data_IF_472914230206
#
_entry.id   IF_472914230206
#
_cell.length_a   1.000
_cell.length_b   1.000
_cell.length_c   1.000
_cell.angle_alpha   90.00
_cell.angle_beta   90.00
_cell.angle_gamma   90.00
#
_symmetry.space_group_name_H-M   'P 1'
#
loop_
_entity.id
_entity.type
_entity.pdbx_description
1 polymer ?
#
# COMPACT_ATOMS: atom_id res chain seq x y z
N UNK A 1 0.03 40.31 -57.74
CA UNK A 1 -1.21 39.96 -57.25
C UNK A 1 -0.17 38.93 -56.18
N UNK A 2 -0.46 38.95 -54.78
CA UNK A 2 -0.22 38.02 -53.60
C UNK A 2 0.07 36.34 -54.14
N UNK A 3 0.53 35.37 -54.08
CA UNK A 3 1.28 34.94 -52.73
C UNK A 3 1.71 33.87 -52.43
N UNK A 4 2.83 33.31 -51.97
CA UNK A 4 2.64 32.03 -51.11
C UNK A 4 2.82 30.81 -51.68
N UNK A 5 3.69 29.69 -52.22
CA UNK A 5 3.82 28.71 -52.04
C UNK A 5 3.31 27.27 -51.16
N UNK A 6 3.23 26.59 -51.86
CA UNK A 6 1.91 25.41 -51.56
C UNK A 6 2.75 24.35 -51.98
N UNK A 7 3.84 23.54 -50.84
CA UNK A 7 4.13 22.11 -50.99
C UNK A 7 2.80 21.56 -50.49
N UNK A 8 2.42 20.97 -51.14
CA UNK A 8 1.72 19.44 -50.65
C UNK A 8 1.94 18.51 -50.08
N UNK A 9 1.38 18.45 -49.24
CA UNK A 9 1.22 16.58 -48.50
C UNK A 9 2.00 15.93 -49.17
N UNK A 10 3.24 15.38 -48.20
CA UNK A 10 3.56 13.85 -48.04
C UNK A 10 3.10 13.47 -46.71
N UNK A 11 2.27 12.23 -46.80
CA UNK A 11 1.67 11.80 -45.73
C UNK A 11 3.20 11.22 -45.35
N UNK A 12 3.66 11.48 -44.00
CA UNK A 12 4.87 10.65 -43.53
C UNK A 12 3.54 9.92 -42.40
N UNK A 13 4.36 8.16 -42.82
CA UNK A 13 3.96 7.60 -41.93
C UNK A 13 4.12 8.02 -40.34
N UNK A 14 3.39 7.07 -39.08
CA UNK A 14 3.84 7.28 -37.84
C UNK A 14 5.23 7.11 -37.13
N UNK A 15 6.15 7.91 -36.81
CA UNK A 15 7.44 7.72 -36.28
C UNK A 15 7.47 6.33 -35.55
N UNK A 16 8.68 5.47 -36.00
CA UNK A 16 8.32 3.79 -35.26
C UNK A 16 8.47 3.97 -33.44
N UNK A 17 8.02 3.30 -33.25
CA UNK A 17 7.61 2.40 -32.14
C UNK A 17 9.07 2.78 -31.09
N UNK A 18 8.85 3.78 -30.23
CA UNK A 18 9.69 3.74 -29.04
C UNK A 18 10.35 2.38 -28.22
N UNK A 19 11.57 2.32 -28.05
CA UNK A 19 12.03 0.84 -27.77
C UNK A 19 11.32 0.74 -26.40
N UNK A 20 10.48 -0.42 -26.66
CA UNK A 20 10.58 -1.47 -25.11
C UNK A 20 11.62 -1.20 -24.05
N UNK A 21 10.97 -0.42 -23.05
CA UNK A 21 12.16 0.00 -21.75
C UNK A 21 12.15 -1.99 -21.89
N UNK A 22 13.58 -2.27 -21.20
CA UNK A 22 14.19 -3.46 -20.79
C UNK A 22 13.02 -4.21 -20.52
N UNK A 23 12.82 -5.53 -20.70
CA UNK A 23 12.27 -6.38 -19.94
C UNK A 23 12.42 -6.96 -18.75
N UNK A 24 11.50 -6.40 -18.07
CA UNK A 24 11.78 -6.71 -16.38
C UNK A 24 10.55 -6.10 -15.40
N UNK A 25 9.76 -6.71 -14.54
CA UNK A 25 8.72 -6.52 -14.01
C UNK A 25 8.97 -5.32 -12.93
N UNK A 26 8.92 -4.51 -13.52
CA UNK A 26 9.36 -3.03 -12.73
C UNK A 26 8.19 -2.52 -12.04
N UNK A 27 8.08 -2.17 -10.63
CA UNK A 27 6.88 -2.61 -9.71
C UNK A 27 6.41 -0.67 -9.87
N UNK A 28 4.93 -0.78 -10.20
CA UNK A 28 4.64 0.72 -10.48
C UNK A 28 3.81 1.03 -9.35
N UNK A 29 3.40 2.09 -9.06
CA UNK A 29 3.41 3.17 -7.87
C UNK A 29 1.84 3.49 -7.81
N UNK A 30 0.93 3.37 -7.02
CA UNK A 30 -0.26 4.31 -6.51
C UNK A 30 0.63 5.46 -5.90
N UNK A 31 -0.33 6.55 -6.14
CA UNK A 31 -0.06 7.55 -5.67
C UNK A 31 -1.69 8.70 -5.06
N UNK A 32 -1.56 8.38 -3.54
CA UNK A 32 -3.10 8.86 -3.28
C UNK A 32 -2.74 9.84 -2.17
N UNK A 33 -4.09 10.78 -2.41
CA UNK A 33 -4.02 11.79 -0.94
C UNK A 33 -4.65 11.48 0.48
N UNK A 34 -4.15 12.30 1.21
CA UNK A 34 -4.74 11.60 2.83
C UNK A 34 -6.31 12.53 2.58
N UNK A 35 -6.53 13.91 1.99
CA UNK A 35 -7.85 14.03 2.40
C UNK A 35 -9.19 13.01 2.01
N UNK A 36 -8.76 11.89 0.78
CA UNK A 36 -9.94 10.04 0.52
C UNK A 36 -8.51 9.63 0.33
N UNK A 37 -8.09 8.72 0.58
CA UNK A 37 -7.20 7.61 0.49
C UNK A 37 -8.03 6.35 -0.52
N UNK A 38 -9.26 6.47 -0.74
CA UNK A 38 -9.81 5.62 -1.74
C UNK A 38 -9.77 6.49 -3.14
N UNK A 39 -8.86 7.44 -4.15
CA UNK A 39 -8.96 7.82 -4.63
C UNK A 39 -7.25 8.47 -4.87
N UNK A 40 -6.92 7.42 -6.22
CA UNK A 40 -5.52 7.78 -6.61
C UNK A 40 -5.33 8.55 -7.86
N UNK A 41 -3.46 9.05 -7.71
CA UNK A 41 -3.82 10.17 -9.17
C UNK A 41 -3.90 9.05 -10.43
N UNK A 42 -4.42 9.42 -11.33
CA UNK A 42 -4.52 9.04 -12.63
C UNK A 42 -4.50 9.85 -14.00
N UNK A 43 -4.12 9.34 -14.97
CA UNK A 43 -4.33 10.54 -16.20
C UNK A 43 -5.49 10.00 -16.99
N UNK A 44 -6.59 11.32 -16.81
CA UNK A 44 -7.87 11.22 -18.00
C UNK A 44 -7.71 12.66 -18.90
N UNK A 45 -8.16 12.51 -20.10
CA UNK A 45 -8.41 13.01 -21.27
C UNK A 45 -6.66 14.16 -21.29
N UNK A 46 -5.68 13.50 -21.19
CA UNK A 46 -4.87 14.63 -21.36
C UNK A 46 -4.32 15.16 -19.55
N UNK A 47 -4.72 15.21 -18.97
CA UNK A 47 -4.97 15.62 -17.74
C UNK A 47 -4.36 14.84 -16.32
N UNK A 48 -4.15 15.06 -15.37
CA UNK A 48 -3.55 14.31 -14.40
C UNK A 48 -4.90 14.77 -13.31
N UNK A 49 -5.64 13.56 -12.83
CA UNK A 49 -6.46 13.88 -11.78
C UNK A 49 -6.52 13.01 -10.66
N UNK A 50 -7.61 12.82 -9.62
CA UNK A 50 -8.04 11.90 -8.34
C UNK A 50 -9.00 11.06 -9.27
N UNK A 51 -9.08 9.70 -9.06
CA UNK A 51 -9.94 8.96 -9.65
C UNK A 51 -10.02 7.87 -8.49
N UNK A 52 -11.51 7.11 -8.59
CA UNK A 52 -11.48 6.11 -7.62
C UNK A 52 -10.51 4.91 -7.75
N UNK A 53 -9.83 4.11 -6.95
CA UNK A 53 -8.62 3.79 -6.89
C UNK A 53 -9.06 1.90 -7.55
N UNK A 54 -8.98 2.08 -8.50
CA UNK A 54 -8.68 1.07 -9.67
C UNK A 54 -7.61 -0.09 -9.64
N UNK A 55 -6.74 -0.63 -8.99
CA UNK A 55 -5.67 -1.26 -9.49
C UNK A 55 -5.73 -2.05 -11.06
N UNK A 56 -6.69 -2.28 -11.72
CA UNK A 56 -6.74 -2.98 -13.02
C UNK A 56 -6.64 -1.58 -14.01
N UNK A 57 -6.68 -0.21 -13.73
CA UNK A 57 -6.41 1.25 -14.84
C UNK A 57 -5.24 1.32 -14.79
N UNK A 58 -4.24 0.85 -15.56
CA UNK A 58 -2.98 1.44 -15.90
C UNK A 58 -2.88 3.00 -15.86
N UNK A 59 -3.78 3.67 -16.46
CA UNK A 59 -4.01 5.03 -15.95
C UNK A 59 -3.42 5.65 -14.55
N UNK A 60 -3.95 4.39 -13.27
CA UNK A 60 -2.95 4.88 -12.45
C UNK A 60 -1.70 4.58 -11.78
N UNK A 61 -1.47 3.87 -12.71
CA UNK A 61 0.00 3.04 -12.36
C UNK A 61 1.31 4.23 -13.13
N UNK A 62 2.25 4.48 -11.58
CA UNK A 62 3.54 5.61 -12.08
C UNK A 62 4.49 4.42 -11.84
N UNK A 63 5.19 5.17 -12.59
CA UNK A 63 7.05 4.96 -12.35
C UNK A 63 7.64 5.78 -11.72
N UNK A 64 8.08 5.51 -10.06
CA UNK A 64 8.93 6.84 -9.93
C UNK A 64 10.24 6.34 -10.40
N UNK A 65 10.83 7.71 -10.91
CA UNK A 65 12.08 7.39 -11.51
C UNK A 65 13.09 7.63 -10.85
N UNK A 66 14.35 7.18 -10.20
CA UNK A 66 15.39 7.74 -9.93
C UNK A 66 16.49 8.10 -10.26
N UNK A 67 16.71 8.08 -11.55
CA UNK A 67 17.96 7.73 -12.10
C UNK A 67 18.69 9.10 -11.78
N UNK A 68 18.21 9.99 -11.23
CA UNK A 68 19.16 11.45 -11.37
C UNK A 68 19.65 11.73 -9.70
N UNK A 69 19.03 10.90 -8.83
CA UNK A 69 18.39 11.35 -7.91
C UNK A 69 19.25 11.81 -6.59
N UNK A 70 20.74 11.16 -7.14
CA UNK A 70 21.59 11.27 -6.80
C UNK A 70 22.77 12.59 -6.84
N UNK A 71 22.22 13.56 -8.32
CA UNK A 71 22.60 14.60 -8.73
C UNK A 71 21.77 15.66 -8.25
N UNK A 72 20.45 15.44 -8.21
CA UNK A 72 19.71 16.84 -8.23
C UNK A 72 18.71 16.23 -7.10
N UNK A 73 18.78 17.62 -6.29
CA UNK A 73 18.31 17.52 -5.00
C UNK A 73 17.54 18.69 -4.76
N UNK A 74 16.68 18.94 -4.24
CA UNK A 74 15.63 20.27 -3.61
C UNK A 74 16.54 21.00 -3.03
N UNK A 75 16.02 22.52 -2.70
CA UNK A 75 16.85 23.36 -1.56
C UNK A 75 16.53 22.92 0.07
N UNK A 76 16.37 21.69 -0.12
CA UNK A 76 16.17 21.17 1.26
C UNK A 76 16.87 19.78 0.94
N UNK A 77 18.16 19.40 0.67
CA UNK A 77 18.67 18.73 0.00
C UNK A 77 17.95 16.91 -0.11
N UNK A 78 16.57 17.15 -0.60
CA UNK A 78 15.63 15.91 -1.02
C UNK A 78 15.72 15.47 -2.41
N UNK A 79 16.17 14.29 -2.11
CA UNK A 79 16.74 13.88 -3.59
C UNK A 79 15.68 13.95 -4.57
N UNK A 80 15.71 14.28 -6.01
CA UNK A 80 14.37 14.01 -7.37
C UNK A 80 14.57 13.11 -7.92
N UNK A 81 12.73 13.08 -8.39
CA UNK A 81 12.65 12.04 -9.42
C UNK A 81 11.31 12.21 -10.15
N UNK A 82 11.58 11.71 -11.12
CA UNK A 82 10.29 11.60 -12.10
C UNK A 82 9.47 10.64 -11.52
N UNK A 83 7.70 11.36 -12.11
CA UNK A 83 6.46 10.52 -12.12
C UNK A 83 5.79 10.19 -13.31
N UNK A 84 6.21 9.07 -13.78
CA UNK A 84 5.74 8.54 -15.23
C UNK A 84 4.73 7.61 -15.12
N UNK A 85 3.82 8.02 -15.60
CA UNK A 85 2.39 7.14 -15.97
C UNK A 85 2.79 5.89 -17.07
N UNK A 86 2.57 4.41 -16.78
CA UNK A 86 2.96 3.83 -17.09
C UNK A 86 1.87 3.68 -18.56
N UNK A 87 0.91 3.36 -18.24
CA UNK A 87 -0.02 3.25 -19.65
C UNK A 87 0.23 4.59 -21.02
N UNK A 88 0.81 5.75 -20.63
CA UNK A 88 0.95 6.52 -21.54
C UNK A 88 2.46 7.00 -21.62
N UNK A 89 2.95 6.65 -20.93
CA UNK A 89 4.72 6.83 -21.59
C UNK A 89 5.01 8.40 -21.02
N UNK A 90 4.39 9.37 -20.56
CA UNK A 90 4.19 10.45 -19.95
C UNK A 90 4.22 11.01 -18.33
N UNK A 91 5.53 11.81 -18.43
CA UNK A 91 5.95 12.21 -16.82
C UNK A 91 5.03 13.68 -16.89
N UNK A 92 5.10 13.99 -15.38
CA UNK A 92 4.19 14.64 -14.90
C UNK A 92 5.23 15.34 -15.20
N UNK A 93 4.64 16.92 -15.71
CA UNK A 93 5.53 18.36 -15.90
C UNK A 93 4.74 19.75 -14.58
N UNK A 94 5.72 20.23 -14.99
CA UNK A 94 5.31 21.47 -13.79
C UNK A 94 4.83 22.46 -14.52
N UNK A 95 3.86 22.96 -13.66
CA UNK A 95 2.74 24.22 -14.60
C UNK A 95 4.10 25.74 -14.25
N UNK A 96 2.65 26.24 -15.12
CA UNK A 96 2.90 27.81 -14.54
C UNK A 96 2.96 28.86 -13.55
N UNK A 97 2.85 27.93 -12.34
CA UNK A 97 2.67 28.58 -10.91
C UNK A 97 1.72 28.12 -10.28
N UNK A 98 1.33 28.67 -8.98
CA UNK A 98 0.00 28.08 -8.13
C UNK A 98 -1.28 28.28 -8.93
N UNK A 99 -2.11 27.37 -8.44
CA UNK A 99 -3.48 26.99 -9.18
C UNK A 99 -3.98 26.50 -10.63
N UNK A 100 -2.26 26.24 -11.22
CA UNK A 100 -2.09 25.88 -12.32
C UNK A 100 -2.20 24.25 -12.30
N UNK A 101 -2.93 23.87 -13.43
CA UNK A 101 -2.47 22.12 -13.32
C UNK A 101 -1.67 21.57 -14.20
N UNK A 102 -1.23 20.52 -13.24
CA UNK A 102 0.47 20.04 -13.88
C UNK A 102 0.16 19.59 -14.91
N UNK A 103 1.30 19.36 -15.90
CA UNK A 103 0.52 19.01 -17.39
C UNK A 103 1.83 17.58 -17.73
N UNK A 104 1.06 16.64 -18.77
CA UNK A 104 2.24 15.87 -19.11
C UNK A 104 2.94 15.97 -20.21
N UNK A 105 3.87 15.24 -20.35
CA UNK A 105 4.66 15.89 -21.72
C UNK A 105 5.40 14.32 -21.96
N UNK A 106 5.99 13.82 -23.24
CA UNK A 106 6.55 12.33 -23.29
C UNK A 106 7.63 12.40 -22.11
N UNK A 107 8.52 11.32 -21.48
CA UNK A 107 9.37 10.97 -20.86
C UNK A 107 10.39 10.87 -21.67
N UNK A 108 12.11 11.26 -21.53
CA UNK A 108 12.87 10.66 -22.05
C UNK A 108 14.02 10.20 -21.04
N UNK A 109 14.01 9.02 -20.90
CA UNK A 109 15.20 8.54 -19.52
C UNK A 109 16.91 8.92 -19.46
N UNK A 110 16.98 9.42 -20.73
CA UNK A 110 18.35 9.83 -21.23
C UNK A 110 18.45 11.22 -21.02
N UNK A 111 17.69 12.13 -20.73
CA UNK A 111 17.79 13.61 -20.97
C UNK A 111 16.99 13.81 -19.33
N UNK A 112 17.87 14.74 -18.97
CA UNK A 112 18.01 15.82 -17.60
C UNK A 112 16.97 16.91 -17.82
N UNK A 113 15.89 16.75 -17.95
CA UNK A 113 14.55 17.90 -17.77
C UNK A 113 14.61 18.24 -15.95
N UNK A 114 14.90 19.55 -15.39
CA UNK A 114 14.60 19.39 -14.06
C UNK A 114 12.94 19.82 -14.05
N UNK A 115 12.26 19.66 -15.53
CA UNK A 115 10.84 20.56 -15.74
C UNK A 115 9.67 19.22 -15.36
N UNK A 116 10.18 17.73 -15.04
CA UNK A 116 9.33 16.84 -14.71
C UNK A 116 9.80 16.47 -13.54
N UNK A 117 10.75 16.90 -12.79
CA UNK A 117 11.17 16.46 -11.46
C UNK A 117 10.56 16.78 -10.12
N UNK A 118 10.66 16.09 -9.06
CA UNK A 118 9.75 16.26 -8.06
C UNK A 118 10.46 15.61 -6.52
N UNK A 119 10.32 16.19 -5.55
CA UNK A 119 10.97 15.52 -4.25
C UNK A 119 9.78 15.28 -3.23
N UNK A 120 9.95 14.14 -2.76
CA UNK A 120 9.04 14.26 -1.15
C UNK A 120 9.35 15.47 0.00
N UNK A 121 8.83 15.92 0.79
CA UNK A 121 9.27 16.55 2.02
C UNK A 121 8.91 15.28 3.16
N UNK A 122 9.94 15.87 4.16
CA UNK A 122 9.73 15.52 5.27
C UNK A 122 8.37 14.71 5.71
N UNK A 123 8.09 14.16 6.52
CA UNK A 123 6.52 13.79 6.90
C UNK A 123 5.98 14.51 7.73
N UNK A 124 4.96 14.95 7.19
CA UNK A 124 3.40 16.09 7.60
C UNK A 124 2.59 15.73 8.38
N UNK A 125 2.59 14.09 8.74
CA UNK A 125 1.87 13.22 9.92
C UNK A 125 1.32 11.82 9.00
N UNK A 126 1.81 10.57 9.82
CA UNK A 126 1.45 9.75 9.94
C UNK A 126 1.97 8.98 8.14
N UNK A 127 3.24 9.45 7.89
CA UNK A 127 3.88 8.81 6.42
C UNK A 127 3.43 9.97 5.41
N UNK A 128 2.76 10.69 5.86
CA UNK A 128 2.52 11.32 4.27
C UNK A 128 3.15 12.73 3.82
N UNK A 129 3.88 12.84 2.73
CA UNK A 129 4.26 13.95 2.23
C UNK A 129 4.15 15.15 1.19
N UNK A 130 4.23 16.49 1.21
CA UNK A 130 4.11 16.84 0.05
C UNK A 130 4.67 16.35 -1.11
N UNK A 131 3.82 16.40 -2.54
CA UNK A 131 4.86 16.27 -3.28
C UNK A 131 5.48 17.62 -4.30
N UNK A 132 6.49 17.77 -4.27
CA UNK A 132 7.43 19.31 -4.62
C UNK A 132 7.85 19.55 -5.58
N UNK A 133 7.71 20.29 -6.31
CA UNK A 133 8.71 21.11 -7.96
C UNK A 133 10.38 21.10 -7.33
N UNK A 134 11.17 19.83 -7.98
CA UNK A 134 12.47 20.24 -7.31
C UNK A 134 13.38 21.32 -7.22
N UNK A 135 12.40 22.77 -8.07
CA UNK A 135 13.46 24.07 -8.74
C UNK A 135 12.60 25.08 -7.58
N UNK A 136 11.36 24.94 -7.17
CA UNK A 136 10.77 25.32 -6.35
C UNK A 136 9.74 25.34 -5.08
N UNK A 137 10.29 24.41 -3.76
CA UNK A 137 9.52 23.84 -3.33
C UNK A 137 8.66 24.28 -2.26
N UNK A 138 8.54 26.01 -2.66
CA UNK A 138 6.81 26.55 -2.01
C UNK A 138 5.78 25.83 -3.16
N UNK A 139 5.75 26.07 -4.08
CA UNK A 139 5.00 25.16 -5.02
C UNK A 139 4.86 23.35 -4.78
N UNK A 140 3.57 22.89 -4.23
CA UNK A 140 3.44 21.17 -4.59
C UNK A 140 1.96 20.61 -4.78
N UNK A 141 1.81 19.63 -5.06
CA UNK A 141 0.48 18.83 -5.70
C UNK A 141 -0.93 19.08 -4.73
N UNK A 142 -1.71 19.72 -5.37
CA UNK A 142 -3.10 20.08 -4.64
C UNK A 142 -4.04 19.17 -5.68
N UNK A 143 -4.86 18.40 -4.59
CA UNK A 143 -6.03 18.39 -5.07
C UNK A 143 -6.58 19.21 -5.03
N UNK A 144 -7.35 19.67 -6.06
CA UNK A 144 -7.66 21.48 -6.17
C UNK A 144 -9.31 21.19 -5.66
N UNK A 145 -9.65 21.88 -4.36
CA UNK A 145 -11.05 22.09 -3.71
C UNK A 145 -11.38 20.53 -3.07
N UNK A 146 -10.04 19.80 -3.18
CA UNK A 146 -10.49 18.34 -2.42
C UNK A 146 -10.41 18.37 -0.90
N UNK A 147 -10.59 19.84 -0.14
CA UNK A 147 -10.47 19.97 0.97
C UNK A 147 -12.10 19.67 1.42
N UNK A 148 -12.11 19.55 2.68
CA UNK A 148 -13.67 19.32 3.45
C UNK A 148 -14.29 20.19 3.08
N UNK A 149 -14.15 21.39 3.14
CA UNK A 149 -14.90 23.01 3.07
C UNK A 149 -15.31 23.52 1.93
N UNK A 150 -14.75 22.34 0.44
CA UNK A 150 -15.00 22.34 -0.46
C UNK A 150 -16.06 21.09 -1.24
N UNK A 151 -16.04 19.72 -0.47
CA UNK A 151 -16.54 18.79 -1.12
C UNK A 151 -15.58 17.85 -0.87
N UNK A 152 -14.70 17.56 -0.43
CA UNK A 152 -13.79 16.73 -0.39
C UNK A 152 -12.84 16.50 -2.11
N UNK A 153 -12.39 15.33 -2.09
CA UNK A 153 -11.83 14.71 -3.26
C UNK A 153 -13.18 13.98 -4.20
N UNK A 154 -13.03 13.96 -5.12
CA UNK A 154 -13.89 13.47 -5.84
C UNK A 154 -13.35 12.62 -7.02
N UNK A 155 -14.36 11.87 -8.10
CA UNK A 155 -13.60 11.39 -8.92
C UNK A 155 -14.07 12.71 -10.28
N UNK A 156 -12.69 12.26 -10.94
CA UNK A 156 -11.85 14.17 -11.70
C UNK A 156 -11.63 15.00 -11.10
N UNK A 157 -11.20 14.95 -9.76
CA UNK A 157 -10.50 16.37 -8.87
C UNK A 157 -9.35 16.54 -9.43
N UNK A 158 -8.99 17.65 -10.19
CA UNK A 158 -7.95 17.95 -10.77
C UNK A 158 -6.46 18.60 -9.83
N UNK A 159 -5.21 17.50 -10.39
CA UNK A 159 -4.36 18.25 -9.68
C UNK A 159 -3.27 19.26 -9.86
N UNK A 160 -3.58 20.51 -9.57
CA UNK A 160 -2.73 21.54 -9.58
C UNK A 160 -1.11 22.06 -8.47
N UNK A 161 -0.79 22.82 -9.38
CA UNK A 161 0.48 23.56 -8.22
C UNK A 161 -0.49 24.56 -7.40
N UNK A 162 -0.10 24.48 -5.79
CA UNK A 162 -0.31 25.31 -5.07
C UNK A 162 0.92 25.56 -3.83
N UNK A 163 0.97 26.98 -2.89
CA UNK A 163 1.22 26.89 -2.10
C UNK A 163 1.10 26.01 -0.75
N UNK A 164 1.98 25.85 0.22
CA UNK A 164 1.70 24.82 1.26
C UNK A 164 0.32 24.98 2.39
N UNK A 165 -0.43 25.08 2.08
CA UNK A 165 -1.13 25.26 3.16
C UNK A 165 -1.87 24.85 3.89
N UNK A 166 -1.28 23.52 4.26
CA UNK A 166 -0.94 22.68 5.38
C UNK A 166 -2.48 21.80 5.37
N UNK A 167 -2.94 21.69 4.10
CA UNK A 167 -4.39 20.73 3.99
C UNK A 167 -3.68 19.60 3.43
N UNK A 168 -4.96 18.49 4.17
CA UNK A 168 -5.20 16.89 3.81
C UNK A 168 -4.81 16.88 2.11
N UNK A 169 -5.77 17.40 1.59
CA UNK A 169 -5.33 17.84 -0.13
C UNK A 169 -4.13 17.92 -0.73
N UNK A 170 -3.27 18.29 0.05
CA UNK A 170 -1.70 18.58 -0.52
C UNK A 170 -0.98 17.19 0.63
N UNK A 171 -1.41 16.18 1.16
CA UNK A 171 -0.92 15.66 1.85
C UNK A 171 -0.71 14.28 0.85
N UNK A 172 0.60 13.64 0.58
CA UNK A 172 0.73 12.48 -0.35
C UNK A 172 1.02 11.10 0.00
N UNK A 173 0.87 9.99 -0.14
CA UNK A 173 1.70 8.97 -0.25
C UNK A 173 1.65 8.20 -1.76
N UNK A 174 3.08 7.78 -1.99
CA UNK A 174 3.64 6.91 -3.17
C UNK A 174 3.90 5.86 -2.44
N UNK A 175 3.19 5.26 -2.77
CA UNK A 175 3.22 3.49 -2.46
C UNK A 175 3.16 2.26 -3.78
N UNK A 176 3.68 1.47 -3.78
CA UNK A 176 3.74 0.21 -4.58
C UNK A 176 2.43 -0.06 -4.86
N UNK A 177 1.88 -0.54 -6.24
CA UNK A 177 0.66 -1.07 -5.93
C UNK A 177 0.55 -2.56 -5.85
N UNK A 178 -0.32 -2.95 -5.22
CA UNK A 178 -0.30 -4.26 -4.40
C UNK A 178 -0.21 -5.10 -5.44
N UNK A 179 -0.60 -6.99 -5.32
CA UNK A 179 -0.35 -7.52 -6.52
C UNK A 179 -1.34 -7.73 -7.30
N UNK A 180 -2.37 -7.21 -7.10
CA UNK A 180 -4.04 -7.00 -7.52
C UNK A 180 -3.87 -5.62 -9.15
N UNK A 181 -2.71 -5.41 -9.14
CA UNK A 181 -2.40 -4.56 -10.19
C UNK A 181 -1.55 -4.92 -11.31
N UNK A 182 -1.21 -5.91 -11.00
CA UNK A 182 -0.41 -6.54 -12.19
C UNK A 182 -1.20 -7.66 -12.71
N UNK A 183 -2.54 -7.93 -12.25
CA UNK A 183 -3.31 -8.90 -12.07
C UNK A 183 -4.48 -8.93 -13.78
N UNK A 184 -3.94 -7.74 -14.65
CA UNK A 184 -4.42 -7.18 -15.33
C UNK A 184 -4.19 -7.75 -16.76
N UNK A 185 -3.74 -8.75 -17.34
CA UNK A 185 -2.22 -9.05 -18.64
C UNK A 185 -2.40 -10.84 -18.04
N UNK A 186 -2.93 -11.82 -18.77
CA UNK A 186 -2.55 -13.45 -18.50
C UNK A 186 -1.48 -13.64 -18.38
N UNK A 187 -0.51 -14.02 -17.44
CA UNK A 187 0.41 -14.75 -16.94
C UNK A 187 1.27 -13.46 -16.15
N UNK A 188 0.94 -13.53 -14.83
CA UNK A 188 1.19 -13.70 -13.71
C UNK A 188 0.70 -12.87 -12.75
N UNK A 189 -0.17 -13.23 -11.92
CA UNK A 189 -0.68 -12.99 -10.81
C UNK A 189 0.25 -14.26 -10.34
N UNK A 190 0.80 -14.37 -8.50
CA UNK A 190 1.35 -15.65 -8.57
C UNK A 190 0.84 -16.71 -8.94
N UNK A 191 1.52 -17.59 -9.71
CA UNK A 191 0.72 -17.93 -11.17
C UNK A 191 0.02 -18.78 -11.10
N UNK A 192 -0.36 -19.70 -9.42
CA UNK A 192 -0.69 -20.95 -9.72
C UNK A 192 0.62 -21.49 -9.52
N UNK A 193 1.65 -20.69 -8.90
CA UNK A 193 1.96 -19.97 -7.90
C UNK A 193 3.29 -19.11 -7.55
N UNK A 194 2.83 -18.17 -6.74
CA UNK A 194 3.85 -18.42 -5.66
C UNK A 194 3.26 -19.93 -4.74
N UNK A 195 4.25 -20.65 -4.40
CA UNK A 195 4.11 -21.71 -3.82
C UNK A 195 3.78 -21.19 -2.58
N UNK A 196 3.79 -20.01 -2.06
CA UNK A 196 3.65 -19.39 -0.33
C UNK A 196 2.45 -19.96 -0.18
N UNK A 197 2.80 -20.73 0.87
CA UNK A 197 1.59 -21.03 1.77
C UNK A 197 0.55 -19.96 2.51
N UNK A 198 -0.62 -19.39 2.09
CA UNK A 198 -1.20 -19.22 3.10
C UNK A 198 -1.96 -20.08 4.23
N UNK A 199 -1.55 -19.38 5.18
CA UNK A 199 -1.95 -19.60 6.68
C UNK A 199 -3.37 -19.36 7.12
N UNK A 200 -3.82 -20.64 7.87
CA UNK A 200 -5.07 -20.15 8.76
C UNK A 200 -4.56 -20.14 10.25
N UNK A 201 -5.06 -18.83 10.80
CA UNK A 201 -4.80 -18.81 12.14
C UNK A 201 -5.92 -18.95 13.19
N UNK A 202 -5.85 -19.63 13.92
CA UNK A 202 -7.28 -20.18 14.90
C UNK A 202 -6.70 -20.40 16.41
N UNK A 203 -7.65 -20.31 17.26
CA UNK A 203 -7.00 -20.60 18.90
C UNK A 203 -8.04 -21.49 19.13
N UNK A 204 -7.32 -22.30 20.24
CA UNK A 204 -7.64 -23.56 21.12
C UNK A 204 -9.07 -23.65 21.29
N UNK A 205 -9.42 -22.25 21.70
CA UNK A 205 -10.68 -22.21 22.20
C UNK A 205 -11.84 -22.65 21.38
N UNK A 206 -11.89 -22.54 20.34
CA UNK A 206 -12.82 -23.85 19.18
C UNK A 206 -11.92 -23.06 17.97
N UNK A 207 -11.27 -24.50 17.19
CA UNK A 207 -10.79 -24.73 16.07
C UNK A 207 -11.66 -24.75 14.90
N UNK A 208 -12.74 -25.12 15.49
CA UNK A 208 -14.02 -24.12 14.28
C UNK A 208 -13.97 -22.56 13.60
N UNK A 209 -13.37 -22.05 14.29
CA UNK A 209 -13.32 -20.65 13.79
C UNK A 209 -11.59 -20.05 13.49
N UNK A 210 -11.80 -19.47 12.10
CA UNK A 210 -10.18 -19.04 11.67
C UNK A 210 -10.45 -17.42 11.81
N UNK A 211 -9.08 -16.55 11.94
CA UNK A 211 -9.17 -15.27 12.21
C UNK A 211 -9.42 -14.85 10.77
N UNK A 212 -10.33 -13.97 10.37
CA UNK A 212 -10.92 -13.02 9.07
C UNK A 212 -11.00 -11.74 9.32
N UNK A 213 -10.84 -10.56 8.01
CA UNK A 213 -10.83 -9.61 7.91
C UNK A 213 -12.30 -9.37 7.90
N UNK A 214 -13.09 -8.67 8.63
CA UNK A 214 -14.65 -8.13 8.56
C UNK A 214 -14.46 -6.52 9.10
N UNK A 215 -15.11 -5.66 8.09
CA UNK A 215 -15.68 -3.80 7.97
C UNK A 215 -14.69 -3.76 8.73
N UNK A 216 -13.11 -3.88 8.23
CA UNK A 216 -11.87 -3.70 8.56
C UNK A 216 -11.33 -3.63 9.98
N UNK A 217 -12.02 -4.77 10.64
CA UNK A 217 -11.57 -5.27 11.81
C UNK A 217 -11.20 -6.58 11.99
N UNK A 218 -10.10 -7.59 12.67
CA UNK A 218 -9.87 -9.35 12.87
C UNK A 218 -10.89 -9.64 13.68
N UNK A 219 -11.63 -10.52 13.41
CA UNK A 219 -12.45 -10.86 14.42
C UNK A 219 -12.38 -12.43 13.64
N UNK A 220 -12.73 -13.41 14.72
CA UNK A 220 -13.01 -14.75 14.64
C UNK A 220 -14.65 -15.02 13.98
N UNK A 221 -14.52 -16.17 12.75
CA UNK A 221 -15.75 -16.45 12.47
C UNK A 221 -15.49 -18.01 11.72
N UNK A 222 -16.73 -18.32 11.37
CA UNK A 222 -16.87 -19.90 11.29
C UNK A 222 -15.76 -20.41 10.06
N UNK A 223 -15.44 -20.98 9.97
CA UNK A 223 -14.01 -21.76 9.28
C UNK A 223 -14.72 -22.14 7.89
N UNK A 224 -14.05 -21.07 7.00
CA UNK A 224 -14.79 -21.18 5.13
C UNK A 224 -13.38 -20.94 4.39
N UNK A 225 -12.50 -22.27 4.26
CA UNK A 225 -11.77 -22.26 3.16
C UNK A 225 -11.99 -21.49 1.93
N UNK A 226 -13.02 -21.41 1.15
CA UNK A 226 -13.26 -20.31 0.22
C UNK A 226 -13.51 -18.85 0.56
N UNK A 227 -13.64 -18.52 2.13
CA UNK A 227 -13.66 -17.26 2.44
C UNK A 227 -11.69 -16.72 2.35
N UNK A 228 -11.41 -16.33 1.14
CA UNK A 228 -10.04 -15.51 0.74
C UNK A 228 -9.77 -14.57 1.79
N UNK A 229 -10.80 -13.98 2.58
CA UNK A 229 -10.34 -13.03 3.69
C UNK A 229 -10.10 -13.93 5.17
N UNK A 230 -10.21 -14.89 5.48
CA UNK A 230 -9.57 -15.63 6.28
C UNK A 230 -8.45 -16.51 5.89
N UNK A 231 -7.59 -15.93 4.73
CA UNK A 231 -6.53 -16.60 4.46
C UNK A 231 -4.97 -15.58 4.38
N UNK A 232 -4.24 -15.54 5.63
CA UNK A 232 -3.14 -14.99 5.31
C UNK A 232 -1.62 -15.29 5.03
N UNK A 233 -0.95 -14.68 4.76
CA UNK A 233 0.40 -14.16 4.42
C UNK A 233 1.35 -14.26 5.81
N UNK A 234 1.86 -15.50 5.68
CA UNK A 234 2.87 -15.34 7.24
C UNK A 234 4.55 -14.66 6.49
N UNK A 235 4.26 -13.64 6.54
CA UNK A 235 6.30 -13.10 5.87
C UNK A 235 7.08 -12.98 7.09
N UNK A 236 8.02 -13.66 6.80
CA UNK A 236 8.75 -14.05 7.82
C UNK A 236 10.23 -12.90 7.49
N UNK A 237 10.42 -11.97 6.24
CA UNK A 237 11.58 -11.70 5.69
C UNK A 237 12.56 -11.00 6.97
N UNK A 238 11.61 -10.49 7.83
CA UNK A 238 12.45 -9.44 8.96
C UNK A 238 12.81 -10.77 10.48
N UNK A 239 12.79 -11.75 10.18
CA UNK A 239 12.87 -12.81 11.36
C UNK A 239 14.51 -12.77 11.51
N UNK A 240 15.04 -12.86 10.62
CA UNK A 240 17.15 -12.99 11.42
C UNK A 240 17.01 -11.37 11.52
N UNK A 241 16.71 -10.77 11.94
CA UNK A 241 17.07 -9.05 12.04
C UNK A 241 16.73 -8.84 13.69
N UNK A 242 15.17 -9.10 13.57
CA UNK A 242 14.12 -8.85 14.69
C UNK A 242 14.12 -9.83 15.27
N UNK A 243 13.98 -10.01 16.81
CA UNK A 243 13.32 -11.09 17.50
C UNK A 243 12.98 -10.50 18.63
N UNK A 244 12.31 -11.10 19.61
CA UNK A 244 11.66 -10.69 20.61
C UNK A 244 12.65 -10.84 21.65
N UNK A 245 12.38 -10.42 22.87
CA UNK A 245 13.20 -10.60 24.19
C UNK A 245 14.13 -11.72 24.47
N UNK A 246 13.02 -12.75 24.75
CA UNK A 246 12.99 -14.36 24.31
C UNK A 246 13.85 -14.97 23.13
N UNK A 247 14.25 -13.94 22.09
CA UNK A 247 15.35 -14.67 20.89
C UNK A 247 14.09 -15.26 19.64
N UNK A 248 13.19 -14.82 20.03
CA UNK A 248 11.69 -15.79 18.86
C UNK A 248 12.25 -14.66 17.65
N UNK A 249 12.05 -15.17 16.38
CA UNK A 249 11.49 -14.48 15.23
C UNK A 249 10.77 -13.68 15.30
N UNK A 250 10.86 -12.27 14.55
CA UNK A 250 9.68 -11.99 13.95
C UNK A 250 9.26 -12.06 13.22
N UNK A 251 7.39 -11.95 12.50
CA UNK A 251 6.81 -12.02 11.52
C UNK A 251 5.75 -11.08 11.27
N UNK A 252 5.23 -10.73 10.05
CA UNK A 252 4.05 -9.89 9.95
C UNK A 252 2.68 -10.97 9.33
N UNK A 253 1.54 -11.04 10.15
CA UNK A 253 0.58 -11.80 9.58
C UNK A 253 -0.07 -10.68 8.78
N UNK A 254 -0.60 -10.71 7.20
CA UNK A 254 -1.09 -9.95 6.49
C UNK A 254 -1.88 -10.80 5.80
N UNK A 255 -3.44 -9.88 5.52
CA UNK A 255 -4.22 -10.66 5.07
C UNK A 255 -4.24 -10.77 3.89
N UNK A 256 -4.72 -12.03 2.66
CA UNK A 256 -4.68 -12.24 1.43
C UNK A 256 -5.19 -11.03 0.55
N UNK A 257 -6.47 -10.75 1.34
CA UNK A 257 -8.03 -10.10 0.42
C UNK A 257 -7.17 -8.65 0.66
N UNK A 258 -7.04 -8.10 1.76
CA UNK A 258 -6.86 -6.47 1.61
C UNK A 258 -5.52 -6.03 1.72
N UNK A 259 -4.24 -6.97 1.79
CA UNK A 259 -3.17 -6.57 2.03
C UNK A 259 -2.73 -5.75 3.02
N UNK A 260 -3.43 -5.79 4.05
CA UNK A 260 -3.28 -5.15 5.12
C UNK A 260 -2.42 -6.03 6.64
N UNK A 261 -1.60 -5.90 7.35
CA UNK A 261 -0.82 -6.49 8.26
C UNK A 261 -2.07 -5.76 9.52
N UNK A 262 -1.83 -7.34 10.31
CA UNK A 262 -2.30 -7.14 11.66
C UNK A 262 -1.22 -5.97 12.25
N UNK A 263 -1.56 -5.00 13.34
CA UNK A 263 -1.25 -3.75 14.04
C UNK A 263 -1.49 -3.73 15.53
N UNK A 264 0.05 -3.84 16.00
CA UNK A 264 -0.54 -3.65 17.42
C UNK A 264 -1.17 -2.62 18.02
N UNK A 265 -2.51 -2.59 18.96
CA UNK A 265 -3.44 -1.79 19.71
C UNK A 265 -2.91 -1.17 20.76
N UNK A 266 -3.33 -0.38 21.48
CA UNK A 266 -2.72 0.97 22.21
C UNK A 266 -3.01 0.41 23.70
N UNK A 267 -3.20 -1.34 23.92
CA UNK A 267 -2.91 -1.31 25.22
C UNK A 267 -3.72 -2.92 25.33
N UNK A 268 -4.01 -3.41 26.93
CA UNK A 268 -4.50 -4.31 27.42
C UNK A 268 -5.80 -4.22 27.32
N UNK A 269 -7.29 -5.20 26.43
CA UNK A 269 -8.35 -5.06 26.08
C UNK A 269 -8.56 -4.28 24.52
N UNK A 270 -7.41 -3.72 24.00
CA UNK A 270 -7.61 -3.05 22.81
C UNK A 270 -7.90 -3.91 21.80
N UNK A 271 -8.76 -3.77 20.48
CA UNK A 271 -9.02 -4.36 19.43
C UNK A 271 -7.09 -4.38 18.71
N UNK A 272 -6.79 -5.42 17.82
CA UNK A 272 -5.94 -5.12 16.92
C UNK A 272 -6.37 -4.53 15.66
N UNK A 273 -5.28 -3.90 15.09
CA UNK A 273 -5.76 -2.79 14.09
C UNK A 273 -5.41 -3.46 13.06
N UNK A 274 -5.61 -3.21 11.50
CA UNK A 274 -5.32 -3.67 10.04
C UNK A 274 -4.51 -1.42 9.58
N UNK A 275 -3.42 -2.35 9.49
CA UNK A 275 -2.81 -0.95 8.27
C UNK A 275 -2.15 -1.74 6.78
N UNK A 276 -2.17 -1.04 6.19
CA UNK A 276 -1.49 -0.96 4.81
C UNK A 276 -0.17 -1.66 5.15
N UNK A 277 0.52 -2.69 4.32
CA UNK A 277 1.43 -3.59 4.86
C UNK A 277 2.51 -3.24 3.84
N UNK A 278 3.93 -3.10 4.25
CA UNK A 278 4.96 -2.46 3.55
C UNK A 278 6.30 -3.31 3.66
N UNK A 279 6.54 -4.48 3.01
CA UNK A 279 7.51 -5.44 3.47
C UNK A 279 8.85 -5.13 2.90
N UNK A 280 9.02 -3.92 2.65
CA UNK A 280 10.74 -3.12 2.20
C UNK A 280 10.76 -2.03 3.14
N UNK A 281 9.58 -1.69 4.04
CA UNK A 281 9.95 -0.84 5.19
C UNK A 281 9.52 -1.31 6.73
N UNK A 282 10.59 -1.40 7.55
CA UNK A 282 10.36 -1.87 8.96
C UNK A 282 9.33 -1.07 9.53
N UNK A 283 8.14 -1.70 9.66
CA UNK A 283 7.44 -0.88 10.97
C UNK A 283 7.37 -1.83 12.16
N UNK A 284 7.75 -1.90 12.90
CA UNK A 284 7.73 -2.52 14.00
C UNK A 284 6.47 -3.25 14.87
N UNK A 285 5.70 -1.92 14.50
CA UNK A 285 4.44 -2.14 15.10
C UNK A 285 3.06 -3.04 14.61
N UNK A 286 4.13 -4.04 13.48
CA UNK A 286 2.97 -4.82 12.62
C UNK A 286 3.60 -6.01 12.28
N UNK A 287 4.50 -5.89 13.35
CA UNK A 287 5.84 -7.54 13.70
C UNK A 287 5.12 -8.02 15.19
N UNK A 288 5.24 -9.08 15.08
CA UNK A 288 4.81 -10.24 15.94
C UNK A 288 5.42 -11.57 16.32
N UNK A 289 5.77 -12.02 17.25
CA UNK A 289 6.23 -13.59 17.48
C UNK A 289 5.53 -14.44 18.08
N UNK A 290 6.12 -16.07 17.67
CA UNK A 290 5.61 -16.94 18.05
C UNK A 290 5.92 -17.57 19.60
N UNK A 291 5.51 -17.71 20.84
CA UNK A 291 6.13 -18.04 21.89
C UNK A 291 6.64 -19.79 21.74
N UNK A 292 7.21 -20.14 22.54
CA UNK A 292 7.68 -21.30 22.90
C UNK A 292 5.98 -22.25 22.79
N UNK A 293 6.12 -23.57 22.61
CA UNK A 293 4.92 -24.63 22.51
C UNK A 293 4.43 -24.50 23.99
N UNK A 294 3.16 -23.92 23.95
CA UNK A 294 2.25 -24.18 25.46
C UNK A 294 1.40 -25.09 25.85
N UNK A 295 1.75 -26.27 24.64
CA UNK A 295 0.79 -26.90 24.63
C UNK A 295 0.04 -27.66 23.14
N UNK A 296 0.45 -28.85 23.00
CA UNK A 296 -0.27 -29.88 21.74
C UNK A 296 0.10 -28.94 20.76
N UNK A 297 0.75 -28.24 20.41
CA UNK A 297 1.38 -27.35 18.97
C UNK A 297 0.77 -25.76 19.06
N UNK A 298 0.41 -25.39 20.11
CA UNK A 298 -0.09 -24.50 19.96
C UNK A 298 0.74 -23.24 20.83
N UNK A 299 0.73 -22.39 20.47
CA UNK A 299 1.56 -21.04 21.31
C UNK A 299 1.13 -19.63 21.54
N UNK A 300 1.45 -18.79 21.79
CA UNK A 300 0.97 -17.39 21.83
C UNK A 300 1.56 -16.32 20.81
N UNK A 301 0.53 -16.09 20.16
CA UNK A 301 0.83 -14.82 19.44
C UNK A 301 1.05 -13.43 19.98
N UNK A 302 2.30 -13.00 19.83
CA UNK A 302 2.80 -11.61 20.58
C UNK A 302 3.01 -10.53 20.05
N UNK A 303 3.05 -9.33 21.11
CA UNK A 303 3.81 -8.03 20.06
C UNK A 303 5.68 -8.29 20.62
N UNK A 304 6.12 -8.35 19.54
CA UNK A 304 7.81 -8.45 19.10
C UNK A 304 8.14 -7.20 20.16
N UNK A 305 8.01 -6.38 20.57
CA UNK A 305 8.90 -5.37 20.98
C UNK A 305 8.17 -5.28 22.91
N UNK A 306 7.04 -5.96 22.73
CA UNK A 306 6.29 -5.73 24.41
C UNK A 306 5.80 -7.36 23.94
N UNK A 307 6.36 -8.46 25.02
CA UNK A 307 5.99 -10.05 24.99
C UNK A 307 4.71 -9.97 26.10
N UNK A 308 4.75 -9.24 26.57
CA UNK A 308 3.95 -9.44 28.20
C UNK A 308 1.83 -9.32 27.45
N UNK A 309 2.22 -8.68 25.92
CA UNK A 309 0.76 -8.58 25.39
C UNK A 309 0.65 -9.71 24.15
N UNK A 310 -0.15 -10.18 23.94
CA UNK A 310 -0.24 -11.56 23.39
C UNK A 310 -1.89 -11.20 22.43
N UNK A 311 -2.24 -11.90 21.48
CA UNK A 311 -3.25 -12.60 20.77
C UNK A 311 -4.31 -12.66 21.55
N UNK A 312 -5.36 -12.21 21.83
CA UNK A 312 -6.70 -12.85 22.48
C UNK A 312 -7.91 -12.73 21.69
N UNK A 313 -8.30 -13.60 21.89
CA UNK A 313 -9.92 -13.83 21.33
C UNK A 313 -10.70 -13.17 22.50
N UNK A 314 -11.30 -12.34 22.50
CA UNK A 314 -11.99 -11.42 23.53
C UNK A 314 -13.20 -11.69 24.05
N UNK A 315 -13.39 -12.39 24.93
CA UNK A 315 -14.26 -13.15 25.99
C UNK A 315 -14.69 -14.31 25.63
N UNK A 316 -13.66 -15.33 24.72
CA UNK A 316 -13.60 -16.38 23.69
C UNK A 316 -13.27 -17.96 24.64
N UNK A 317 -12.90 -17.52 26.13
CA UNK A 317 -13.45 -18.61 27.06
C UNK A 317 -14.48 -19.24 27.78
N UNK A 318 -14.26 -20.13 28.18
CA UNK A 318 -15.45 -20.77 28.69
C UNK A 318 -16.79 -20.14 29.38
N UNK A 319 -16.06 -18.99 30.36
CA UNK A 319 -16.54 -18.72 31.44
C UNK A 319 -17.57 -17.66 30.79
N UNK A 320 -16.97 -17.55 29.51
CA UNK A 320 -17.54 -15.79 29.17
C UNK A 320 -18.55 -16.47 27.84
N UNK A 321 -18.65 -17.69 27.55
CA UNK A 321 -19.71 -18.30 26.58
C UNK A 321 -18.37 -18.53 25.11
N UNK A 322 -17.36 -18.81 25.27
CA UNK A 322 -16.66 -19.15 24.17
C UNK A 322 -17.01 -18.21 23.00
N UNK A 323 -16.12 -18.84 22.24
CA UNK A 323 -15.83 -18.33 20.59
C UNK A 323 -16.92 -18.31 19.96
N UNK A 324 -16.97 -17.11 19.54
CA UNK A 324 -18.49 -17.09 18.24
C UNK A 324 -18.10 -16.22 17.40
N UNK A 325 -19.21 -16.48 15.89
CA UNK A 325 -18.83 -15.68 15.19
C UNK A 325 -19.04 -13.83 15.05
N UNK A 326 -18.10 -13.43 15.07
CA UNK A 326 -17.48 -11.99 15.14
C UNK A 326 -16.74 -11.52 16.56
N UNK A 327 -16.06 -12.44 17.30
CA UNK A 327 -15.52 -12.52 18.58
C UNK A 327 -14.17 -11.55 17.94
N UNK A 328 -13.78 -10.56 18.32
CA UNK A 328 -13.06 -9.58 18.11
C UNK A 328 -11.34 -9.96 19.00
N UNK A 329 -10.60 -9.58 17.97
CA UNK A 329 -9.18 -10.23 18.44
C UNK A 329 -8.85 -8.85 19.21
N UNK A 330 -7.77 -9.03 20.37
CA UNK A 330 -7.89 -7.73 21.55
C UNK A 330 -6.50 -8.78 21.55
N UNK A 331 -5.55 -7.33 22.47
CA UNK A 331 -4.48 -7.22 23.27
C UNK A 331 -4.94 -7.67 24.67
N UNK A 332 -4.07 -8.86 24.66
CA UNK A 332 -4.28 -9.17 26.68
C UNK A 332 -3.15 -9.66 27.23
N UNK A 333 -2.71 -9.81 28.53
CA UNK A 333 -1.97 -10.41 29.43
C UNK A 333 -1.95 -11.76 29.01
N UNK A 334 -1.09 -12.42 29.07
CA UNK A 334 -0.94 -14.02 29.35
C UNK A 334 -1.75 -14.34 30.21
N UNK A 335 -2.95 -14.93 30.66
CA UNK A 335 -3.22 -15.52 31.63
C UNK A 335 -3.88 -17.06 31.55
N UNK A 336 -2.76 -17.43 30.32
CA UNK A 336 -3.02 -18.89 30.36
C UNK A 336 -4.56 -19.99 29.58
N UNK A 337 -5.43 -18.66 29.68
CA UNK A 337 -6.45 -19.40 28.69
C UNK A 337 -6.62 -19.89 27.33
N UNK A 338 -7.58 -20.53 27.30
CA UNK A 338 -7.21 -21.37 25.47
C UNK A 338 -7.82 -20.21 24.56
N UNK A 339 -8.22 -19.29 24.92
CA UNK A 339 -8.20 -18.13 23.84
C UNK A 339 -7.72 -17.33 23.58
N UNK A 340 -5.99 -17.22 24.49
CA UNK A 340 -4.92 -16.84 24.10
C UNK A 340 -3.88 -18.09 23.36
N UNK A 341 -4.23 -19.60 23.15
CA UNK A 341 -3.55 -20.14 22.68
C UNK A 341 -3.53 -20.43 21.42
N UNK A 342 -2.83 -20.17 20.47
CA UNK A 342 -2.95 -20.09 18.66
C UNK A 342 -2.32 -20.94 17.68
N UNK A 343 -3.00 -21.52 16.71
CA UNK A 343 -2.11 -21.90 15.85
C UNK A 343 -1.95 -21.24 14.81
N UNK A 344 -0.88 -21.39 13.69
CA UNK A 344 -0.67 -20.57 12.66
C UNK A 344 -0.46 -21.77 11.12
N UNK A 345 -1.32 -22.51 11.03
CA UNK A 345 -0.88 -23.50 10.11
C UNK A 345 -1.07 -23.18 8.59
N UNK A 346 -0.68 -23.56 7.57
CA UNK A 346 -1.11 -23.74 6.17
C UNK A 346 -2.32 -23.96 5.43
N UNK A 347 -2.96 -22.99 4.88
CA UNK A 347 -3.97 -23.53 4.22
C UNK A 347 -3.96 -24.30 3.29
N UNK A 348 -4.34 -26.06 3.77
CA UNK A 348 -4.05 -27.33 2.98
C UNK A 348 -4.99 -27.17 1.49
N UNK A 349 -4.91 -27.32 0.46
CA UNK A 349 -5.97 -27.99 0.00
C UNK A 349 -6.61 -28.85 -0.18
N UNK A 350 -8.33 -28.78 0.55
CA UNK A 350 -8.59 -30.11 0.77
C UNK A 350 -8.55 -30.86 2.10
N UNK A 351 -9.59 -30.98 3.13
CA UNK A 351 -9.67 -32.52 3.92
C UNK A 351 -10.33 -33.22 3.08
N UNK A 352 -9.47 -34.12 2.44
CA UNK A 352 -10.01 -35.40 2.17
C UNK A 352 -10.28 -36.27 3.51
N UNK A 353 -11.67 -36.60 3.27
CA UNK A 353 -12.10 -37.69 4.46
C UNK A 353 -12.91 -37.25 6.05
#
# INVERSE_FOLDING_TARGET
>A
MFGFGHHGHHGQNPPAHAPAAAGGNQPTFKIFCKADEGYCLSVRDGNVVLAPSNPRDEHQHWFKDMRFSAQIKDEEGNPAFAIVNKATGLAVKHSLGQSHPVKLVPFNPEYLDESVMWTESGDVGKGFRCIRMVNNIRLNFDALNGDKDHGGVHDGTTVVLWEWAKGDNQSWKILPWGEEAYAGGSANAPRGGSSEPTVRIFCKADDGFSATVRNGTVVLAPTNPRDEYQHWFKDMRHSNRIKDEEGYPAFALVNKVTGEAIKHSQGEGHPVKLVPYNANYQDESVLWTESRDVGAGFRCIRMVNNIYLNFDALHGDKEHGGVRDGTSLVLWKWCEGDNQRWKILPWCKCPCC
#
